data_IF_991596543084
#
_entry.id   IF_991596543084
#
_cell.length_a   1.000
_cell.length_b   1.000
_cell.length_c   1.000
_cell.angle_alpha   90.00
_cell.angle_beta   90.00
_cell.angle_gamma   90.00
#
_symmetry.space_group_name_H-M   'P 1'
#
loop_
_entity.id
_entity.type
_entity.pdbx_description
1 polymer ?
#
# COMPACT_ATOMS: atom_id res chain seq x y z
N UNK A 1 -1.34 23.16 -10.18
CA UNK A 1 0.04 23.48 -10.30
C UNK A 1 0.76 23.71 -10.93
N UNK A 2 1.08 23.61 -12.19
CA UNK A 2 1.50 24.25 -12.66
C UNK A 2 2.27 26.04 -12.89
N UNK A 3 0.89 26.82 -13.02
CA UNK A 3 1.16 28.18 -12.78
C UNK A 3 1.83 28.39 -11.00
N UNK A 4 1.69 28.22 -10.44
CA UNK A 4 2.64 27.70 -8.97
C UNK A 4 3.47 27.68 -9.01
N UNK A 5 4.41 26.63 -9.84
CA UNK A 5 5.48 26.20 -10.13
C UNK A 5 6.21 27.02 -10.91
N UNK A 6 5.81 27.79 -11.81
CA UNK A 6 6.16 28.72 -12.93
C UNK A 6 6.38 30.22 -12.00
N UNK A 7 5.62 30.25 -11.11
CA UNK A 7 5.77 31.60 -10.06
C UNK A 7 6.45 31.36 -9.13
N UNK A 8 7.11 30.09 -8.16
CA UNK A 8 7.71 29.92 -6.98
C UNK A 8 8.78 30.03 -7.16
N UNK A 9 9.76 30.83 -6.45
CA UNK A 9 10.98 32.09 -6.26
C UNK A 9 11.99 30.84 -6.03
N UNK A 10 11.72 29.76 -5.33
CA UNK A 10 12.98 28.63 -5.34
C UNK A 10 13.15 27.60 -6.22
N UNK A 11 11.99 27.38 -7.06
CA UNK A 11 11.70 27.07 -8.37
C UNK A 11 13.23 27.15 -9.33
N UNK A 12 13.79 26.26 -9.67
CA UNK A 12 14.99 26.64 -10.91
C UNK A 12 14.96 26.07 -12.11
N UNK A 13 13.76 24.27 -11.64
CA UNK A 13 13.23 23.68 -12.89
C UNK A 13 11.99 22.86 -12.63
N UNK A 14 11.22 22.34 -13.31
CA UNK A 14 10.40 21.43 -12.82
C UNK A 14 9.87 21.17 -14.86
N UNK A 15 9.43 19.56 -14.48
CA UNK A 15 8.68 18.91 -15.59
C UNK A 15 7.41 18.12 -15.13
N UNK A 16 6.60 18.57 -16.06
CA UNK A 16 5.24 17.41 -15.98
C UNK A 16 5.52 15.89 -16.20
N UNK A 17 5.51 15.31 -15.64
CA UNK A 17 5.66 13.54 -16.11
C UNK A 17 4.37 13.22 -16.73
N UNK A 18 4.57 13.07 -18.10
CA UNK A 18 3.51 12.49 -18.80
C UNK A 18 4.44 12.06 -20.55
N UNK A 19 3.69 11.27 -20.97
CA UNK A 19 3.80 10.55 -22.69
C UNK A 19 4.23 8.98 -22.11
N UNK A 20 4.95 8.87 -23.07
CA UNK A 20 5.11 7.40 -23.56
C UNK A 20 6.23 7.00 -22.44
N UNK A 21 7.75 7.82 -22.00
CA UNK A 21 8.67 7.93 -21.59
C UNK A 21 8.41 8.10 -19.99
N UNK A 22 7.56 8.66 -19.26
CA UNK A 22 7.27 9.01 -18.23
C UNK A 22 7.87 7.77 -17.21
N UNK A 23 8.14 8.18 -15.95
CA UNK A 23 8.25 7.63 -14.89
C UNK A 23 7.64 6.75 -14.35
N UNK A 24 7.36 5.64 -13.86
CA UNK A 24 6.30 4.24 -13.72
C UNK A 24 7.37 4.02 -11.75
N UNK A 25 6.61 4.02 -10.91
CA UNK A 25 6.97 3.36 -9.74
C UNK A 25 6.10 2.29 -9.80
N UNK A 26 6.55 0.98 -9.54
CA UNK A 26 6.20 0.01 -8.87
C UNK A 26 5.61 -0.21 -7.68
N UNK A 27 4.47 -0.98 -7.47
CA UNK A 27 3.88 -0.82 -5.86
C UNK A 27 3.18 -1.71 -6.21
N UNK A 28 2.61 -2.34 -4.71
CA UNK A 28 1.89 -3.63 -4.62
C UNK A 28 0.33 -2.78 -4.33
N UNK A 29 -0.09 -3.42 -5.21
CA UNK A 29 -1.97 -2.55 -4.74
C UNK A 29 -2.20 -3.97 -3.81
N UNK A 30 -3.50 -3.46 -3.45
CA UNK A 30 -4.66 -4.32 -2.47
C UNK A 30 -4.79 -5.56 -2.98
N UNK A 31 -4.18 -6.55 -2.54
CA UNK A 31 -4.43 -8.04 -2.83
C UNK A 31 -3.06 -8.31 -3.74
N UNK A 32 -2.33 -7.96 -3.24
CA UNK A 32 -0.52 -8.36 -3.63
C UNK A 32 -0.62 -8.17 -5.31
N UNK A 33 -1.60 -7.61 -5.74
CA UNK A 33 -0.67 -7.46 -7.25
C UNK A 33 0.14 -6.05 -7.95
N UNK A 34 0.98 -6.52 -8.30
CA UNK A 34 1.90 -5.52 -9.16
C UNK A 34 0.82 -4.33 -9.97
N UNK A 35 1.31 -3.37 -9.64
CA UNK A 35 0.90 -2.03 -10.39
C UNK A 35 1.57 -1.14 -10.36
N UNK A 36 1.66 -0.10 -11.41
CA UNK A 36 2.14 1.18 -11.40
C UNK A 36 1.62 2.40 -11.26
N UNK A 37 2.61 2.73 -10.63
CA UNK A 37 1.94 4.80 -10.25
C UNK A 37 2.86 5.72 -10.97
N UNK A 38 1.96 6.03 -11.46
CA UNK A 38 3.15 7.62 -12.37
C UNK A 38 2.79 8.83 -11.99
N UNK A 39 3.55 9.46 -10.97
CA UNK A 39 3.83 10.70 -10.24
C UNK A 39 3.22 11.86 -11.27
N UNK A 40 2.57 12.55 -10.94
CA UNK A 40 2.41 14.12 -11.65
C UNK A 40 4.02 15.54 -12.31
N UNK A 41 4.59 15.28 -11.07
CA UNK A 41 5.91 16.66 -11.59
C UNK A 41 7.08 15.93 -10.78
N UNK A 42 7.78 16.20 -11.55
CA UNK A 42 9.38 16.90 -10.64
C UNK A 42 9.61 18.27 -10.75
N UNK A 43 10.56 18.25 -9.71
CA UNK A 43 10.82 19.46 -9.38
C UNK A 43 12.18 20.26 -8.83
N UNK A 44 13.23 20.33 -9.23
CA UNK A 44 14.38 21.15 -8.69
C UNK A 44 14.28 22.58 -8.37
N UNK A 45 14.61 22.83 -7.00
CA UNK A 45 14.70 23.82 -6.59
C UNK A 45 16.48 23.97 -6.62
N UNK A 46 16.51 26.06 -6.40
CA UNK A 46 17.49 26.28 -6.70
C UNK A 46 19.20 26.01 -5.57
N UNK A 47 18.88 25.21 -4.72
CA UNK A 47 19.96 25.09 -3.59
C UNK A 47 20.23 23.24 -4.11
N UNK A 48 19.48 22.76 -4.81
CA UNK A 48 19.88 21.36 -5.48
C UNK A 48 19.22 20.24 -5.10
N UNK A 49 17.74 20.65 -4.13
CA UNK A 49 16.67 19.70 -3.62
C UNK A 49 15.73 19.35 -4.92
N UNK A 50 15.30 18.00 -5.13
CA UNK A 50 14.69 18.10 -5.80
C UNK A 50 13.82 16.99 -5.03
N UNK A 51 11.97 17.41 -5.49
CA UNK A 51 10.81 16.50 -5.00
C UNK A 51 10.36 16.34 -6.30
N UNK A 52 9.70 14.81 -5.73
CA UNK A 52 8.80 13.96 -6.66
C UNK A 52 7.14 14.39 -5.93
N UNK A 53 6.39 14.94 -7.11
CA UNK A 53 4.99 15.47 -6.40
C UNK A 53 4.44 14.96 -7.06
N UNK A 54 3.09 14.89 -6.37
CA UNK A 54 1.81 14.06 -6.87
C UNK A 54 0.75 15.22 -6.31
N UNK A 55 -0.45 15.65 -7.03
CA UNK A 55 -1.83 16.30 -6.80
C UNK A 55 -2.84 15.08 -6.50
N UNK A 56 -3.46 15.49 -5.88
CA UNK A 56 -5.18 14.91 -5.79
C UNK A 56 -6.31 15.49 -5.28
N UNK A 57 -6.81 15.42 -5.76
CA UNK A 57 -8.37 15.96 -5.51
C UNK A 57 -9.29 15.04 -4.96
N UNK A 58 -9.07 13.75 -5.11
CA UNK A 58 -9.98 12.93 -4.06
C UNK A 58 -9.21 11.70 -3.61
N UNK A 59 -9.08 11.28 -2.54
CA UNK A 59 -8.59 10.23 -2.00
C UNK A 59 -9.42 8.81 -2.49
N UNK A 60 -8.56 8.29 -2.77
CA UNK A 60 -8.68 6.65 -2.96
C UNK A 60 -8.01 5.63 -2.25
N UNK A 61 -8.06 4.20 -2.07
CA UNK A 61 -7.82 3.20 -1.19
C UNK A 61 -6.70 2.75 -1.80
N UNK A 62 -5.60 3.18 -2.58
CA UNK A 62 -4.75 3.06 -2.88
C UNK A 62 -3.80 4.40 -2.91
N UNK A 63 -3.97 5.38 -2.75
CA UNK A 63 -3.37 6.25 -2.31
C UNK A 63 -1.91 6.52 -1.26
N UNK A 64 -2.43 5.18 -0.34
CA UNK A 64 -1.45 5.65 0.83
C UNK A 64 -0.19 4.56 0.29
N UNK A 65 -0.58 3.28 -0.37
CA UNK A 65 0.21 2.16 -0.79
C UNK A 65 1.32 2.98 -2.07
N UNK A 66 0.81 3.63 -2.82
CA UNK A 66 1.45 4.86 -3.87
C UNK A 66 2.35 5.59 -3.11
N UNK A 67 1.89 6.38 -1.93
CA UNK A 67 2.76 7.16 -1.85
C UNK A 67 3.97 6.45 -0.65
N UNK A 68 3.71 5.42 0.14
CA UNK A 68 4.92 4.82 0.48
C UNK A 68 5.89 4.20 -0.58
N UNK A 69 5.64 3.59 -1.75
CA UNK A 69 6.47 2.87 -2.86
C UNK A 69 7.26 4.76 -3.70
N UNK A 70 6.07 5.65 -3.80
CA UNK A 70 6.91 7.21 -3.74
C UNK A 70 8.08 7.63 -3.13
N UNK A 71 7.75 7.52 -1.38
CA UNK A 71 8.96 7.53 -0.51
C UNK A 71 9.96 6.40 -0.61
N UNK A 72 9.93 5.23 -0.88
CA UNK A 72 11.01 4.43 -1.26
C UNK A 72 12.25 4.91 -2.45
N UNK A 73 10.78 5.30 -3.77
CA UNK A 73 11.90 5.50 -4.76
C UNK A 73 12.42 7.13 -4.71
N UNK A 74 12.09 7.94 -3.62
CA UNK A 74 12.72 9.16 -3.37
C UNK A 74 14.34 8.98 -2.79
N UNK A 75 13.93 7.81 -1.66
CA UNK A 75 14.90 7.30 -0.65
C UNK A 75 16.07 6.86 -1.43
N UNK A 76 15.98 5.84 -2.62
CA UNK A 76 16.68 5.41 -3.86
C UNK A 76 17.40 6.19 -4.66
N UNK A 77 16.69 7.00 -5.10
CA UNK A 77 16.73 8.21 -5.72
C UNK A 77 17.94 9.43 -5.14
N UNK A 78 18.13 9.03 -4.07
CA UNK A 78 18.78 10.32 -3.23
C UNK A 78 20.20 10.25 -3.51
N UNK A 79 21.23 10.74 -3.38
CA UNK A 79 22.36 10.63 -2.75
C UNK A 79 22.57 11.64 -2.04
N UNK A 80 24.19 11.80 -1.93
CA UNK A 80 24.80 13.03 -1.08
C UNK A 80 25.03 14.44 -1.06
N UNK A 81 24.91 13.97 -2.74
CA UNK A 81 24.68 15.92 -3.63
C UNK A 81 22.78 15.98 -4.02
N UNK A 82 22.67 15.25 -4.04
CA UNK A 82 21.42 14.96 -4.77
C UNK A 82 19.87 14.62 -3.21
N UNK A 83 19.34 15.49 -2.64
CA UNK A 83 18.08 14.68 -2.07
C UNK A 83 16.74 15.01 -2.65
N UNK A 84 15.75 13.51 -3.06
CA UNK A 84 15.04 13.91 -3.48
C UNK A 84 14.11 13.30 -2.19
N UNK A 85 12.74 14.61 -2.01
CA UNK A 85 11.70 14.36 -1.28
C UNK A 85 10.37 14.01 -2.13
N UNK A 86 9.36 13.22 -1.52
CA UNK A 86 8.31 13.20 -2.02
C UNK A 86 7.28 14.31 -1.35
N UNK A 87 6.47 15.05 -2.25
CA UNK A 87 5.15 15.41 -1.92
C UNK A 87 3.77 15.22 -2.19
N UNK A 88 2.90 14.96 -1.03
CA UNK A 88 1.71 14.40 -1.26
C UNK A 88 0.89 16.02 -1.15
N UNK A 89 0.51 16.25 -2.47
CA UNK A 89 -0.65 17.44 -2.67
C UNK A 89 -1.78 17.58 -2.61
N UNK A 90 -2.71 17.40 -1.33
CA UNK A 90 -3.89 17.65 -1.39
C UNK A 90 -4.52 19.10 -1.76
N UNK A 91 -5.71 18.89 -2.76
CA UNK A 91 -6.03 19.77 -3.45
C UNK A 91 -6.73 21.07 -1.76
N UNK A 92 -7.38 20.71 -1.12
CA UNK A 92 -7.38 21.64 -0.12
C UNK A 92 -6.39 22.20 0.76
N UNK A 93 -5.42 21.65 1.03
CA UNK A 93 -3.95 21.74 1.17
C UNK A 93 -3.77 23.45 0.03
N UNK A 94 -3.61 22.66 -0.94
CA UNK A 94 -3.34 23.91 -2.36
C UNK A 94 -4.25 24.65 -2.21
N UNK A 95 -5.40 25.23 -2.38
CA UNK A 95 -6.59 26.13 -1.94
C UNK A 95 -5.97 26.88 -0.97
N UNK A 96 -5.55 26.34 0.02
CA UNK A 96 -5.40 27.47 1.52
C UNK A 96 -3.56 27.98 1.06
N UNK A 97 -2.77 27.19 0.04
CA UNK A 97 -1.34 27.84 -0.03
C UNK A 97 -1.33 29.53 -0.30
N UNK A 98 -0.92 30.19 0.88
CA UNK A 98 -0.63 31.90 0.90
C UNK A 98 1.03 31.92 0.12
N UNK A 99 1.80 30.81 0.14
CA UNK A 99 3.16 30.58 -0.14
C UNK A 99 3.75 31.02 -1.70
N UNK A 100 4.72 30.94 -1.64
CA UNK A 100 5.34 31.95 -3.17
C UNK A 100 6.68 30.60 -3.31
N UNK A 101 6.84 30.11 -2.43
CA UNK A 101 8.15 28.43 -2.59
C UNK A 101 7.40 27.03 -2.50
N UNK A 102 8.43 25.98 -2.88
CA UNK A 102 7.53 24.57 -3.01
C UNK A 102 8.40 24.32 -1.55
N UNK A 103 9.88 24.75 -1.07
CA UNK A 103 9.92 24.64 0.54
C UNK A 103 8.37 24.52 1.43
N UNK A 104 8.04 25.71 1.71
CA UNK A 104 6.86 25.90 1.83
C UNK A 104 5.38 25.11 2.18
N UNK A 105 4.93 25.24 0.61
CA UNK A 105 4.30 23.81 0.21
C UNK A 105 4.59 22.02 0.85
N UNK A 106 5.85 22.02 0.61
CA UNK A 106 6.36 20.63 1.48
C UNK A 106 6.13 20.65 2.57
N UNK A 107 6.57 21.33 3.72
CA UNK A 107 6.20 22.18 5.05
C UNK A 107 4.76 21.54 5.16
N UNK A 108 3.84 22.43 4.62
CA UNK A 108 2.44 22.39 4.74
C UNK A 108 1.79 21.25 4.40
N UNK A 109 2.48 20.09 3.60
CA UNK A 109 1.78 18.80 3.05
C UNK A 109 2.59 17.84 3.83
N UNK A 110 3.27 18.15 4.67
CA UNK A 110 3.73 17.02 5.01
C UNK A 110 2.65 16.43 6.30
N UNK A 111 2.02 16.77 6.95
CA UNK A 111 1.25 16.54 7.99
C UNK A 111 0.24 15.34 7.00
N UNK A 112 0.08 15.27 5.80
CA UNK A 112 -0.95 15.06 4.92
C UNK A 112 -0.43 13.44 4.68
N UNK A 113 1.00 13.86 3.73
CA UNK A 113 1.87 12.82 3.64
C UNK A 113 1.94 11.42 4.67
N UNK A 114 2.38 12.29 6.22
CA UNK A 114 2.75 11.51 7.45
C UNK A 114 1.56 10.42 7.57
N UNK A 115 0.10 10.99 7.60
CA UNK A 115 -1.15 10.35 8.01
C UNK A 115 -1.30 9.27 6.90
N UNK A 116 -0.96 9.39 5.72
CA UNK A 116 -1.02 8.19 4.83
C UNK A 116 -0.26 7.35 5.03
N UNK A 117 1.31 7.47 5.65
CA UNK A 117 2.21 6.75 5.93
C UNK A 117 1.96 5.86 7.07
N UNK A 118 1.30 6.05 7.92
CA UNK A 118 0.19 5.86 9.73
C UNK A 118 -0.44 5.03 9.40
N UNK A 119 -1.33 5.19 8.14
CA UNK A 119 -2.42 4.05 8.27
C UNK A 119 -1.89 2.93 7.51
N UNK A 120 -1.20 3.32 6.68
CA UNK A 120 -0.31 1.76 6.17
C UNK A 120 0.21 1.32 7.65
N UNK A 121 0.62 0.94 7.99
CA UNK A 121 1.52 0.58 8.57
C UNK A 121 0.25 0.33 10.01
N UNK A 122 -0.65 0.58 10.49
CA UNK A 122 -1.84 0.44 11.32
C UNK A 122 -2.68 -0.31 10.68
N UNK A 123 -2.74 -0.56 9.25
CA UNK A 123 -3.44 -1.66 8.32
C UNK A 123 -2.29 -2.55 8.74
N UNK A 124 -1.01 -2.49 8.07
CA UNK A 124 -0.10 -3.96 7.76
C UNK A 124 -0.28 -4.54 9.28
N UNK A 125 -0.26 -3.47 10.51
CA UNK A 125 0.26 -4.70 11.97
C UNK A 125 -0.84 -5.11 12.47
N UNK A 126 -2.42 -4.67 12.16
CA UNK A 126 -3.89 -5.42 12.44
C UNK A 126 -3.25 -6.34 11.76
N UNK A 127 -3.15 -6.50 10.13
CA UNK A 127 -3.10 -7.80 9.54
C UNK A 127 -2.25 -8.59 10.18
N UNK A 128 -0.90 -8.28 10.99
CA UNK A 128 0.33 -9.50 11.20
C UNK A 128 0.35 -9.43 12.65
N UNK A 129 -1.30 -9.12 12.89
CA UNK A 129 -1.46 -9.24 14.99
C UNK A 129 -2.55 -10.40 14.25
N UNK A 130 -3.63 -10.41 13.65
CA UNK A 130 -4.27 -11.32 13.38
C UNK A 130 -4.17 -12.41 12.80
N UNK A 131 -2.57 -12.17 12.16
CA UNK A 131 -1.71 -13.39 11.50
C UNK A 131 -1.09 -13.97 12.46
N UNK A 132 -0.79 -13.59 13.63
CA UNK A 132 0.13 -13.99 14.63
C UNK A 132 -0.89 -14.65 16.04
N UNK A 133 -1.85 -13.99 16.01
CA UNK A 133 -3.12 -14.70 16.92
C UNK A 133 -3.42 -15.73 15.81
N UNK A 134 -3.18 -15.89 14.60
CA UNK A 134 -3.90 -17.11 14.33
C UNK A 134 -2.61 -18.28 14.02
N UNK A 135 -1.19 -18.15 15.08
CA UNK A 135 -0.35 -18.73 15.13
C UNK A 135 -0.70 -19.87 16.43
N UNK A 136 -1.71 -19.16 17.32
CA UNK A 136 -2.22 -20.32 18.19
C UNK A 136 -2.97 -21.32 17.39
N UNK A 137 -2.66 -22.45 17.98
CA UNK A 137 -3.24 -23.91 17.47
C UNK A 137 -4.89 -23.96 17.35
N UNK A 138 -5.57 -23.50 17.10
CA UNK A 138 -7.33 -23.98 16.60
C UNK A 138 -7.24 -25.13 17.68
N UNK A 139 -8.68 -25.27 18.24
CA UNK A 139 -9.26 -26.20 18.33
C UNK A 139 -10.02 -26.66 17.35
N UNK A 140 -8.99 -27.38 16.46
CA UNK A 140 -9.53 -28.16 14.97
C UNK A 140 -9.84 -29.64 15.52
N UNK A 141 -10.01 -29.88 16.63
CA UNK A 141 -10.90 -31.09 16.75
C UNK A 141 -12.44 -30.84 16.86
N UNK A 142 -12.64 -30.16 17.14
CA UNK A 142 -14.55 -29.77 16.69
C UNK A 142 -14.92 -29.67 15.20
N UNK A 143 -13.81 -29.42 14.45
CA UNK A 143 -14.13 -29.52 13.03
C UNK A 143 -13.76 -30.42 12.14
N UNK A 144 -12.41 -31.04 12.03
CA UNK A 144 -11.97 -32.30 11.61
C UNK A 144 -11.07 -32.95 12.40
N UNK A 145 -11.79 -34.13 12.16
CA UNK A 145 -10.98 -35.45 13.23
C UNK A 145 -9.13 -35.37 12.88
N UNK A 146 -8.26 -35.46 13.88
CA UNK A 146 -7.06 -35.57 13.81
C UNK A 146 -6.45 -36.83 13.01
N UNK A 147 -7.22 -37.72 13.43
CA UNK A 147 -7.13 -38.98 12.56
C UNK A 147 -7.11 -38.96 11.27
N UNK A 148 -7.93 -37.78 10.39
CA UNK A 148 -7.94 -37.75 8.58
C UNK A 148 -7.01 -36.27 8.56
N UNK A 149 -6.70 -35.50 9.46
CA UNK A 149 -6.04 -34.48 9.28
C UNK A 149 -4.16 -34.89 9.06
N UNK A 150 -3.77 -36.16 9.82
CA UNK A 150 -2.55 -36.82 9.69
C UNK A 150 -2.46 -37.81 8.69
N UNK A 151 -3.65 -37.94 8.13
CA UNK A 151 -3.44 -38.97 6.26
C UNK A 151 -3.58 -37.66 4.90
N UNK A 152 -3.48 -36.79 5.50
CA UNK A 152 -2.99 -35.35 4.42
C UNK A 152 -1.64 -35.31 3.93
N UNK A 153 -1.12 -34.81 2.91
CA UNK A 153 0.11 -34.47 2.54
C UNK A 153 -0.09 -33.16 3.25
N UNK A 154 1.09 -32.64 3.37
CA UNK A 154 1.71 -31.07 4.27
C UNK A 154 0.98 -30.27 3.95
N UNK A 155 1.34 -29.87 2.50
CA UNK A 155 0.31 -29.06 1.86
C UNK A 155 -0.91 -28.59 1.78
N UNK A 156 -1.68 -29.69 1.96
CA UNK A 156 -3.43 -29.75 2.13
C UNK A 156 -3.55 -29.42 3.71
N UNK A 157 -2.93 -30.44 4.49
CA UNK A 157 -3.34 -29.91 6.18
C UNK A 157 -2.80 -28.70 6.31
N UNK A 158 -2.25 -27.68 6.25
CA UNK A 158 -1.96 -26.37 6.04
C UNK A 158 -3.30 -25.67 5.75
N UNK A 159 -3.67 -25.99 4.23
CA UNK A 159 -5.08 -25.16 4.29
C UNK A 159 -6.30 -25.82 4.93
N UNK A 160 -6.32 -26.96 5.54
CA UNK A 160 -7.34 -27.02 6.42
C UNK A 160 -6.71 -26.37 7.93
N UNK A 161 -5.89 -26.29 8.02
CA UNK A 161 -5.51 -25.75 9.32
C UNK A 161 -6.41 -24.01 9.24
N UNK A 162 -5.66 -23.28 8.45
CA UNK A 162 -5.82 -22.28 7.61
C UNK A 162 -7.28 -22.10 7.59
N UNK A 163 -8.04 -22.86 7.07
CA UNK A 163 -9.61 -22.63 6.75
C UNK A 163 -10.53 -22.89 8.40
N UNK A 164 -10.30 -23.93 9.01
CA UNK A 164 -10.73 -24.01 10.78
C UNK A 164 -10.32 -22.97 11.32
N UNK A 165 -9.62 -22.12 11.48
CA UNK A 165 -9.21 -21.10 12.01
C UNK A 165 -10.04 -19.82 11.32
N UNK A 166 -9.92 -19.22 10.45
CA UNK A 166 -10.86 -18.74 9.82
C UNK A 166 -12.30 -19.05 10.03
N UNK A 167 -12.64 -20.09 9.77
CA UNK A 167 -13.93 -20.43 10.28
C UNK A 167 -14.53 -20.03 11.75
N UNK A 168 -13.71 -20.86 13.10
CA UNK A 168 -13.39 -20.11 14.05
C UNK A 168 -13.92 -18.89 14.64
N UNK A 169 -12.94 -17.50 13.73
CA UNK A 169 -12.97 -16.57 14.12
C UNK A 169 -14.45 -16.07 13.46
N UNK A 170 -14.99 -16.42 12.26
CA UNK A 170 -16.21 -15.54 11.99
C UNK A 170 -17.76 -16.49 12.66
N UNK A 171 -17.40 -17.45 13.35
CA UNK A 171 -18.51 -17.82 14.09
C UNK A 171 -18.92 -17.44 15.46
N UNK A 172 -17.80 -16.30 15.66
CA UNK A 172 -18.12 -15.49 17.14
C UNK A 172 -18.76 -14.36 16.78
N UNK A 173 -19.33 -13.88 15.44
CA UNK A 173 -19.55 -13.08 14.66
C UNK A 173 -21.03 -13.17 14.25
N UNK A 174 -22.12 -12.39 14.97
CA UNK A 174 -23.28 -13.35 13.70
C UNK A 174 -23.51 -11.95 12.70
N UNK A 175 -24.18 -12.43 11.57
CA UNK A 175 -24.26 -11.96 9.99
C UNK A 175 -22.63 -11.93 9.04
N UNK A 176 -22.17 -12.66 9.67
CA UNK A 176 -20.76 -12.81 8.76
C UNK A 176 -20.42 -13.67 7.29
N UNK A 177 -19.92 -13.50 6.12
CA UNK A 177 -19.73 -14.02 5.35
C UNK A 177 -18.97 -15.12 5.10
N UNK A 178 -18.95 -16.57 5.08
CA UNK A 178 -17.88 -17.58 5.37
C UNK A 178 -17.21 -17.88 4.16
N UNK A 179 -17.57 -16.83 2.93
CA UNK A 179 -16.75 -17.00 1.70
C UNK A 179 -15.22 -17.07 2.21
N UNK A 180 -14.78 -16.68 2.82
CA UNK A 180 -12.86 -16.37 2.99
C UNK A 180 -12.43 -17.77 3.46
N UNK A 181 -13.17 -18.48 4.24
CA UNK A 181 -13.26 -19.97 4.63
C UNK A 181 -12.82 -20.98 3.88
N UNK A 182 -13.72 -20.70 2.60
CA UNK A 182 -13.22 -21.80 1.69
C UNK A 182 -12.17 -21.37 0.61
N UNK A 183 -11.28 -19.78 0.65
CA UNK A 183 -10.29 -19.20 -0.11
C UNK A 183 -8.68 -20.22 -0.03
N UNK A 184 -8.90 -20.53 1.38
CA UNK A 184 -7.89 -21.29 1.75
C UNK A 184 -7.17 -22.94 1.03
N UNK A 185 -8.90 -23.64 0.74
CA UNK A 185 -9.17 -24.94 0.29
C UNK A 185 -9.10 -25.27 -1.45
N UNK A 186 -9.79 -23.35 -2.07
CA UNK A 186 -9.42 -23.37 -3.54
C UNK A 186 -8.13 -24.52 -4.56
N UNK A 187 -6.91 -23.86 -3.48
CA UNK A 187 -6.17 -24.37 -4.47
C UNK A 187 -6.00 -25.89 -4.44
N UNK A 188 -5.95 -26.72 -2.76
CA UNK A 188 -6.59 -28.20 -2.91
C UNK A 188 -7.37 -28.84 -3.69
N UNK A 189 -8.78 -27.93 -3.60
CA UNK A 189 -9.89 -28.32 -4.56
C UNK A 189 -9.53 -28.73 -6.00
N UNK A 190 -9.18 -27.45 -6.76
CA UNK A 190 -8.39 -27.68 -7.98
C UNK A 190 -7.70 -28.59 -8.34
N UNK A 191 -6.45 -28.68 -7.46
CA UNK A 191 -5.68 -29.66 -7.62
C UNK A 191 -6.23 -31.35 -7.89
N UNK A 192 -7.13 -31.59 -6.47
CA UNK A 192 -7.71 -32.54 -6.51
C UNK A 192 -8.58 -32.89 -7.51
N UNK A 193 -8.91 -32.28 -8.18
CA UNK A 193 -10.25 -31.73 -9.73
C UNK A 193 -9.43 -32.33 -10.59
N UNK A 194 -8.02 -31.96 -10.08
CA UNK A 194 -6.93 -32.20 -11.71
C UNK A 194 -6.67 -33.64 -11.82
N UNK A 195 -6.95 -34.51 -10.61
CA UNK A 195 -6.49 -35.73 -10.78
C UNK A 195 -7.52 -37.19 -10.84
N UNK A 196 -9.00 -36.31 -11.35
CA UNK A 196 -10.24 -37.22 -11.68
C UNK A 196 -10.05 -36.90 -13.26
#
# INVERSE_FOLDING_TARGET
>A
MTKFLDRAHDVKAFAKNAGYQCLRIDYLASGSRLAFYTPDFFVRTSDGHYYLVETKGQEDREVPRKAQAAVAWCESASTRKQKWEYIYVPQGVFERLTGDSVAELASMCRPARQELLRDLEEGEVQTTLFTALAEEAPEIEEIVDQATLEKLPPRYKGSVEQAATTFQFYKKKEGMDYSPVFQALLGAMDEAARGL
#
